data_IF_250509097691
#
_entry.id   IF_250509097691
#
_cell.length_a   1.000
_cell.length_b   1.000
_cell.length_c   1.000
_cell.angle_alpha   90.00
_cell.angle_beta   90.00
_cell.angle_gamma   90.00
#
_symmetry.space_group_name_H-M   'P 1'
#
loop_
_entity.id
_entity.type
_entity.pdbx_description
1 polymer ?
#
# COMPACT_ATOMS: atom_id res chain seq x y z
N UNK A 1 30.13 7.97 -9.09
CA UNK A 1 29.77 8.96 -8.99
C UNK A 1 28.69 9.14 -10.57
N UNK A 2 27.51 9.94 -10.83
CA UNK A 2 27.03 10.11 -12.22
C UNK A 2 27.01 11.18 -12.22
N UNK A 3 27.68 11.80 -13.58
CA UNK A 3 28.35 12.80 -14.15
C UNK A 3 27.73 13.04 -15.24
N UNK A 4 26.28 13.39 -15.55
CA UNK A 4 25.15 14.31 -16.16
C UNK A 4 24.01 15.28 -15.45
N UNK A 5 24.02 16.31 -15.55
CA UNK A 5 23.38 17.92 -15.21
C UNK A 5 22.14 17.75 -15.78
N UNK A 6 20.90 17.10 -15.30
CA UNK A 6 19.89 16.63 -15.73
C UNK A 6 19.07 15.52 -15.44
N UNK A 7 19.78 14.49 -14.56
CA UNK A 7 19.13 13.68 -14.59
C UNK A 7 18.77 13.51 -12.87
N UNK A 8 17.24 13.65 -13.05
CA UNK A 8 16.63 13.99 -11.25
C UNK A 8 16.73 12.41 -11.08
N UNK A 9 17.94 11.85 -10.25
CA UNK A 9 17.79 10.96 -9.42
C UNK A 9 16.53 11.31 -8.09
N UNK A 10 15.58 10.53 -7.49
CA UNK A 10 14.83 10.74 -6.56
C UNK A 10 16.14 10.16 -5.43
N UNK A 11 16.04 10.57 -3.97
CA UNK A 11 17.22 10.29 -3.36
C UNK A 11 15.85 10.21 -1.88
N UNK A 12 15.88 9.21 -1.37
CA UNK A 12 14.89 8.74 -0.41
C UNK A 12 15.72 9.62 1.14
N UNK A 13 14.98 10.03 1.99
CA UNK A 13 15.46 11.28 2.86
C UNK A 13 14.59 10.72 4.64
N UNK A 14 15.86 11.16 5.33
CA UNK A 14 14.50 11.04 6.88
C UNK A 14 15.14 12.49 7.23
N UNK A 15 14.06 13.21 8.41
CA UNK A 15 14.79 14.34 8.72
C UNK A 15 14.25 13.68 10.56
N UNK A 16 15.59 14.46 10.93
CA UNK A 16 15.86 14.45 12.48
C UNK A 16 14.65 15.24 13.01
N UNK A 17 15.00 15.62 15.12
CA UNK A 17 13.76 16.05 15.71
C UNK A 17 14.33 17.89 15.57
N UNK A 18 15.45 17.81 15.45
CA UNK A 18 15.77 19.50 14.97
C UNK A 18 15.26 19.78 13.37
N UNK A 19 14.67 18.89 12.50
CA UNK A 19 14.66 19.09 11.09
C UNK A 19 15.44 18.77 9.90
N UNK A 20 16.82 18.70 10.60
CA UNK A 20 17.88 17.71 10.00
C UNK A 20 17.67 17.28 8.48
N UNK A 21 17.75 17.13 7.46
CA UNK A 21 17.72 16.57 6.35
C UNK A 21 19.00 15.45 6.24
N UNK A 22 18.51 14.02 6.18
CA UNK A 22 19.28 13.30 6.05
C UNK A 22 19.29 12.64 4.63
N UNK A 23 19.84 12.35 3.78
CA UNK A 23 20.16 11.19 2.23
C UNK A 23 19.96 10.10 3.31
N UNK A 24 19.35 9.44 2.49
CA UNK A 24 19.49 7.99 3.55
C UNK A 24 20.15 6.76 2.64
N UNK A 25 20.62 7.56 1.23
CA UNK A 25 21.17 6.91 0.34
C UNK A 25 20.51 5.33 -0.51
N UNK A 26 20.61 4.52 -1.48
CA UNK A 26 20.35 4.02 -1.74
C UNK A 26 20.79 2.08 -1.70
N UNK A 27 20.07 1.15 -2.07
CA UNK A 27 20.49 -0.28 -2.60
C UNK A 27 21.72 -0.46 -3.21
N UNK A 28 22.57 0.37 -3.50
CA UNK A 28 23.63 0.45 -4.08
C UNK A 28 23.68 0.71 -6.32
N UNK A 29 21.97 1.43 -6.20
CA UNK A 29 21.50 1.84 -7.90
C UNK A 29 21.97 3.67 -7.27
N UNK A 30 21.08 4.38 -8.46
CA UNK A 30 21.13 5.60 -8.06
C UNK A 30 19.74 6.04 -7.69
N UNK A 31 18.90 5.58 -7.68
CA UNK A 31 17.83 6.30 -7.02
C UNK A 31 16.89 5.39 -6.09
N UNK A 32 16.25 6.23 -4.96
CA UNK A 32 15.09 5.63 -4.03
C UNK A 32 13.83 6.72 -3.43
N UNK A 33 13.26 5.50 -3.07
CA UNK A 33 12.04 6.43 -2.85
C UNK A 33 11.56 5.98 -1.37
N UNK A 34 11.63 6.49 -0.02
CA UNK A 34 10.84 6.13 1.35
C UNK A 34 9.03 6.31 0.41
N UNK A 35 8.67 5.58 1.21
CA UNK A 35 6.42 5.67 1.32
C UNK A 35 6.30 5.65 2.85
N UNK A 36 6.98 4.79 3.54
CA UNK A 36 6.62 5.09 4.73
C UNK A 36 7.48 4.96 6.20
N UNK A 37 7.25 5.24 7.49
CA UNK A 37 7.94 4.83 8.38
C UNK A 37 7.44 4.89 9.54
N UNK A 38 7.66 3.69 10.78
CA UNK A 38 6.80 3.61 11.74
C UNK A 38 7.73 4.05 12.98
N UNK A 39 6.97 4.11 13.84
CA UNK A 39 7.83 4.57 15.14
C UNK A 39 9.02 4.00 16.27
N UNK A 40 9.37 3.52 15.32
CA UNK A 40 10.89 2.79 15.67
C UNK A 40 12.06 3.17 14.91
N UNK A 41 11.61 4.25 13.91
CA UNK A 41 12.07 4.72 12.56
C UNK A 41 13.10 3.74 11.45
N UNK A 42 12.26 2.54 11.60
CA UNK A 42 12.39 1.71 10.06
C UNK A 42 11.71 2.47 9.30
N UNK A 43 12.18 2.26 8.31
CA UNK A 43 12.03 3.58 6.89
C UNK A 43 11.66 2.61 5.96
N UNK A 44 10.35 2.16 4.85
CA UNK A 44 10.32 1.02 3.88
C UNK A 44 10.04 2.06 2.43
N UNK A 45 10.58 1.35 1.46
CA UNK A 45 9.79 1.98 0.44
C UNK A 45 10.38 1.20 -1.08
N UNK A 46 11.05 2.10 -2.07
CA UNK A 46 11.67 1.27 -3.27
C UNK A 46 13.05 1.88 -3.67
N UNK A 47 14.20 0.62 -3.62
CA UNK A 47 15.15 1.51 -4.26
C UNK A 47 16.09 0.56 -5.52
N UNK A 48 16.58 1.30 -6.05
CA UNK A 48 17.65 0.79 -6.95
C UNK A 48 18.82 -0.28 -6.45
N UNK A 49 19.10 -1.16 -7.06
CA UNK A 49 20.02 -1.89 -6.78
C UNK A 49 20.90 -1.65 -7.26
N UNK A 50 22.37 -2.61 -7.13
CA UNK A 50 23.51 -2.20 -7.49
C UNK A 50 23.66 -2.61 -9.00
N UNK A 51 24.17 -1.61 -9.71
CA UNK A 51 24.40 -0.56 -11.44
C UNK A 51 22.79 -0.89 -12.24
N UNK A 52 21.77 -0.24 -11.12
CA UNK A 52 20.46 -0.17 -11.34
C UNK A 52 19.80 -1.46 -12.24
N UNK A 53 20.47 -2.64 -12.11
CA UNK A 53 19.91 -4.09 -12.59
C UNK A 53 18.41 -4.69 -12.16
N UNK A 54 17.91 -3.59 -10.84
CA UNK A 54 16.71 -4.31 -10.59
C UNK A 54 16.20 -3.16 -9.18
N UNK A 55 14.78 -3.02 -9.06
CA UNK A 55 13.86 -2.06 -8.44
C UNK A 55 13.52 -3.19 -7.57
N UNK A 56 14.21 -2.99 -6.04
CA UNK A 56 13.52 -3.81 -4.79
C UNK A 56 12.95 -2.60 -3.68
N UNK A 57 12.15 -3.45 -3.06
CA UNK A 57 11.38 -3.13 -2.11
C UNK A 57 12.62 -2.91 -1.02
N UNK A 58 12.95 -1.82 0.23
CA UNK A 58 14.14 -1.92 0.86
C UNK A 58 13.18 -1.71 2.42
N UNK A 59 14.11 -2.05 3.11
CA UNK A 59 14.00 -1.29 4.66
C UNK A 59 15.64 -0.65 5.11
N UNK A 60 15.03 0.02 5.81
CA UNK A 60 16.04 1.09 6.29
C UNK A 60 16.18 1.45 7.88
N UNK A 61 17.36 1.27 8.66
CA UNK A 61 17.04 1.60 9.96
C UNK A 61 18.79 1.59 10.64
N UNK A 62 18.47 2.77 11.13
CA UNK A 62 19.98 3.32 11.94
C UNK A 62 21.12 3.12 10.98
N UNK A 63 21.09 3.57 9.79
CA UNK A 63 22.19 3.26 8.93
C UNK A 63 22.48 2.25 8.08
N UNK A 64 21.49 1.45 8.50
CA UNK A 64 21.90 -0.16 8.02
C UNK A 64 20.50 -0.30 6.62
N UNK A 65 20.93 -0.61 5.58
CA UNK A 65 20.11 -1.03 4.49
C UNK A 65 19.81 -2.74 4.43
N UNK A 66 18.84 -3.12 4.12
CA UNK A 66 18.47 -4.46 3.62
C UNK A 66 17.49 -4.44 2.24
N UNK A 67 17.88 -5.23 1.72
CA UNK A 67 16.62 -5.92 0.43
C UNK A 67 15.83 -6.82 0.94
N UNK A 68 14.55 -5.96 0.87
CA UNK A 68 13.37 -6.89 1.36
C UNK A 68 12.95 -8.00 0.52
N UNK A 69 13.48 -7.99 -0.46
CA UNK A 69 12.85 -8.80 -2.09
C UNK A 69 14.19 -8.95 -2.87
N UNK A 70 15.10 -9.62 -2.30
CA UNK A 70 16.22 -10.52 -2.48
C UNK A 70 15.78 -11.71 -3.80
N UNK A 71 15.42 -11.11 -4.90
CA UNK A 71 14.13 -12.41 -5.26
C UNK A 71 14.66 -11.69 -6.94
N UNK A 72 14.51 -13.09 -7.85
CA UNK A 72 14.55 -12.45 -9.29
C UNK A 72 12.70 -11.76 -9.49
N UNK A 73 12.45 -10.66 -9.60
CA UNK A 73 11.18 -9.97 -10.30
C UNK A 73 11.83 -8.67 -11.07
N UNK A 74 10.94 -7.79 -11.98
CA UNK A 74 11.05 -6.94 -12.57
C UNK A 74 11.13 -5.78 -11.74
N UNK A 75 10.35 -5.55 -10.52
CA UNK A 75 10.42 -4.36 -9.79
C UNK A 75 9.78 -4.64 -8.45
N UNK A 76 10.03 -4.57 -7.33
CA UNK A 76 9.07 -4.43 -5.97
C UNK A 76 9.15 -3.10 -4.91
N UNK A 77 7.60 -3.01 -4.37
CA UNK A 77 7.86 -1.65 -3.31
C UNK A 77 7.03 -2.17 -2.16
N UNK A 78 7.99 -1.67 -1.21
CA UNK A 78 7.06 -1.67 -0.05
C UNK A 78 6.01 -0.46 0.27
N UNK A 79 4.92 -0.55 0.58
CA UNK A 79 3.83 0.20 0.61
C UNK A 79 3.56 0.79 2.07
N UNK A 80 3.91 -0.22 3.00
CA UNK A 80 3.43 0.17 4.05
C UNK A 80 3.82 -0.33 5.38
N UNK A 81 4.61 -0.20 6.95
CA UNK A 81 5.50 -1.02 7.63
C UNK A 81 4.07 -0.85 9.32
N UNK A 82 4.17 -1.79 9.84
CA UNK A 82 3.83 -0.78 11.57
C UNK A 82 4.68 -0.82 12.15
N UNK A 83 3.97 -0.92 13.03
CA UNK A 83 5.08 -0.63 15.01
C UNK A 83 5.61 -2.16 15.20
N UNK A 84 5.28 -3.08 14.95
CA UNK A 84 5.74 -4.53 14.61
C UNK A 84 6.76 -4.66 14.10
N UNK A 85 7.48 -3.91 13.09
CA UNK A 85 8.23 -4.24 11.83
C UNK A 85 7.58 -5.16 10.71
N UNK A 86 6.39 -4.96 10.81
CA UNK A 86 5.86 -5.89 9.68
C UNK A 86 5.27 -5.11 8.86
N UNK A 87 6.01 -5.27 7.33
CA UNK A 87 6.40 -4.61 6.28
C UNK A 87 5.21 -5.41 5.13
N UNK A 88 4.58 -4.32 4.57
CA UNK A 88 3.85 -4.74 3.23
C UNK A 88 4.29 -4.26 2.27
N UNK A 89 3.94 -4.71 1.19
CA UNK A 89 4.06 -4.84 -0.20
C UNK A 89 3.82 -5.06 -1.18
N UNK A 90 4.11 -5.18 -2.79
CA UNK A 90 4.07 -6.25 -3.51
C UNK A 90 5.13 -6.62 -4.61
N UNK A 91 5.40 -7.46 -5.27
CA UNK A 91 6.13 -7.95 -6.17
C UNK A 91 5.84 -8.08 -7.58
N UNK A 92 5.97 -7.08 -9.02
CA UNK A 92 6.17 -7.83 -9.86
C UNK A 92 7.14 -8.35 -10.75
N UNK A 93 6.37 -10.10 -11.66
CA UNK A 93 7.10 -10.78 -12.08
C UNK A 93 7.28 -10.26 -13.23
N UNK A 94 5.96 -10.54 -14.27
CA UNK A 94 6.11 -10.28 -15.22
C UNK A 94 4.93 -10.27 -15.66
N UNK A 95 4.26 -10.38 -16.71
CA UNK A 95 3.20 -10.37 -17.45
C UNK A 95 2.00 -11.33 -17.16
N UNK A 96 3.13 -12.95 -16.89
CA UNK A 96 2.08 -13.87 -16.71
C UNK A 96 1.57 -14.10 -15.36
N UNK A 97 2.80 -13.94 -14.29
CA UNK A 97 3.00 -13.76 -12.77
C UNK A 97 1.79 -12.83 -12.48
N UNK A 98 1.76 -11.75 -12.66
CA UNK A 98 1.31 -10.53 -12.25
C UNK A 98 1.73 -9.95 -10.70
N UNK A 99 1.06 -9.09 -10.37
CA UNK A 99 1.83 -8.83 -8.87
C UNK A 99 1.10 -9.52 -7.80
N UNK A 100 1.94 -9.10 -7.14
CA UNK A 100 2.10 -10.48 -5.59
C UNK A 100 2.10 -9.74 -4.26
N UNK A 101 1.41 -9.79 -3.23
CA UNK A 101 1.17 -8.98 -2.28
C UNK A 101 2.65 -10.04 -1.52
N UNK A 102 3.24 -9.14 -0.69
CA UNK A 102 3.96 -9.88 0.68
C UNK A 102 3.95 -8.97 2.03
N UNK A 103 3.71 -9.56 2.56
CA UNK A 103 4.38 -9.12 4.30
C UNK A 103 5.85 -9.65 4.39
N UNK A 104 6.73 -8.76 4.99
CA UNK A 104 7.95 -8.98 5.13
C UNK A 104 8.30 -8.95 6.53
N UNK A 105 8.49 -10.01 7.77
CA UNK A 105 8.72 -9.88 8.94
C UNK A 105 9.40 -10.80 9.25
N UNK A 106 10.36 -10.51 10.56
CA UNK A 106 12.11 -10.98 11.62
C UNK A 106 12.75 -12.00 10.27
N UNK A 107 13.04 -11.21 9.23
CA UNK A 107 14.12 -11.91 8.02
C UNK A 107 13.25 -12.49 6.65
N UNK A 108 12.20 -12.70 7.27
CA UNK A 108 10.74 -13.74 6.24
C UNK A 108 9.86 -12.88 5.10
N UNK A 109 10.05 -13.47 3.93
CA UNK A 109 9.40 -12.90 3.05
C UNK A 109 8.61 -13.76 2.67
N UNK A 110 7.27 -13.43 2.98
CA UNK A 110 6.04 -14.27 2.59
C UNK A 110 4.98 -13.52 1.80
N UNK A 111 4.26 -14.31 0.51
CA UNK A 111 3.45 -13.92 -0.25
C UNK A 111 2.14 -14.58 0.27
N UNK A 112 1.50 -13.38 0.39
CA UNK A 112 -0.20 -13.27 0.58
C UNK A 112 -1.20 -14.39 -0.52
N UNK A 113 -1.76 -14.67 -0.29
CA UNK A 113 -2.71 -15.39 -1.69
C UNK A 113 -3.43 -13.98 -2.33
N UNK A 114 -3.99 -14.67 -3.59
CA UNK A 114 -5.51 -13.06 -3.94
C UNK A 114 -6.77 -14.22 -4.05
N UNK A 115 -7.64 -13.19 -3.87
CA UNK A 115 -8.94 -13.43 -4.10
C UNK A 115 -9.44 -14.33 -5.39
N UNK A 116 -8.30 -15.48 -5.82
CA UNK A 116 -8.77 -16.29 -6.74
C UNK A 116 -7.99 -15.41 -8.27
N UNK A 117 -7.74 -14.31 -8.55
CA UNK A 117 -6.83 -13.57 -9.30
C UNK A 117 -5.58 -14.05 -9.62
N UNK A 118 -5.09 -13.34 -10.29
CA UNK A 118 -3.69 -13.26 -10.62
C UNK A 118 -2.61 -12.20 -9.88
N UNK A 119 -3.50 -11.05 -10.11
CA UNK A 119 -3.08 -9.88 -9.06
C UNK A 119 -3.77 -9.79 -7.63
N UNK A 120 -2.66 -8.74 -7.05
CA UNK A 120 -2.69 -8.64 -5.44
C UNK A 120 -1.71 -7.67 -5.29
N UNK A 121 -2.41 -6.40 -4.70
CA UNK A 121 -1.88 -4.92 -4.37
C UNK A 121 -2.32 -4.72 -2.60
N UNK A 122 -0.33 -4.32 -2.35
CA UNK A 122 -1.48 -3.65 -0.76
C UNK A 122 -1.02 -2.78 -0.29
N UNK A 123 -1.86 -1.89 0.07
CA UNK A 123 -1.88 -0.76 0.44
C UNK A 123 -1.46 0.02 1.72
N UNK A 124 -1.79 -1.09 3.00
CA UNK A 124 -1.75 -0.59 4.17
C UNK A 124 -1.58 -1.95 4.73
N UNK A 125 -1.38 -1.75 6.45
CA UNK A 125 -1.01 -2.75 7.37
C UNK A 125 -1.26 -1.76 8.82
N UNK A 126 -2.54 -2.39 9.80
CA UNK A 126 -2.52 -2.11 10.97
C UNK A 126 -1.65 -2.91 12.29
N UNK A 127 -1.27 -2.43 13.52
CA UNK A 127 -0.67 -2.99 14.54
C UNK A 127 -0.96 -4.41 14.62
N UNK A 128 -2.27 -4.76 14.37
CA UNK A 128 -2.50 -6.12 14.54
C UNK A 128 -2.31 -7.42 13.47
N UNK A 129 -1.36 -6.63 12.39
CA UNK A 129 -0.87 -7.21 10.72
C UNK A 129 -1.52 -7.71 9.78
N UNK A 130 -3.30 -6.75 10.24
CA UNK A 130 -4.00 -6.71 9.03
C UNK A 130 -3.87 -5.73 8.02
N UNK A 131 -3.19 -6.54 6.71
CA UNK A 131 -3.11 -6.13 5.55
C UNK A 131 -4.59 -5.98 4.52
N UNK A 132 -4.67 -4.69 3.92
CA UNK A 132 -5.86 -4.17 3.16
C UNK A 132 -4.74 -3.63 1.91
N UNK A 133 -6.01 -3.83 0.49
CA UNK A 133 -5.47 -3.37 -0.77
C UNK A 133 -6.71 -3.86 -2.12
N UNK A 134 -5.87 -3.94 -2.95
CA UNK A 134 -7.15 -5.16 -3.74
C UNK A 134 -6.25 -5.93 -4.36
N UNK A 135 -7.54 -6.76 -4.25
CA UNK A 135 -6.82 -8.07 -5.44
C UNK A 135 -7.98 -8.29 -6.44
N UNK A 136 -7.62 -9.16 -7.63
CA UNK A 136 -8.42 -10.06 -9.11
C UNK A 136 -9.40 -10.94 -8.11
N UNK A 137 -10.39 -10.97 -8.24
CA UNK A 137 -11.28 -12.18 -8.17
C UNK A 137 -10.76 -13.20 -9.48
N UNK A 138 -10.96 -14.14 -9.54
CA UNK A 138 -11.05 -15.30 -10.30
C UNK A 138 -11.56 -15.08 -11.82
N UNK A 139 -12.64 -14.06 -11.99
CA UNK A 139 -12.57 -13.08 -12.74
C UNK A 139 -11.57 -11.74 -13.21
N UNK A 140 -11.10 -12.12 -14.34
CA UNK A 140 -9.65 -11.17 -14.08
C UNK A 140 -10.46 -9.99 -14.72
N UNK A 141 -11.38 -10.10 -14.57
CA UNK A 141 -11.86 -8.04 -14.98
C UNK A 141 -12.59 -7.45 -13.73
N UNK A 142 -12.94 -8.26 -12.51
CA UNK A 142 -13.09 -7.85 -11.30
C UNK A 142 -12.28 -8.04 -10.70
N UNK A 143 -12.11 -6.86 -9.50
CA UNK A 143 -10.96 -6.35 -8.68
C UNK A 143 -11.61 -5.82 -7.15
N UNK A 144 -11.69 -7.05 -6.35
CA UNK A 144 -11.99 -6.15 -5.24
C UNK A 144 -10.96 -5.43 -4.01
N UNK A 145 -11.44 -4.72 -3.40
CA UNK A 145 -10.47 -4.68 -1.94
C UNK A 145 -10.49 -5.62 -0.80
N UNK A 146 -9.56 -6.04 -0.58
CA UNK A 146 -9.20 -7.07 0.50
C UNK A 146 -9.15 -6.70 1.81
N UNK A 147 -8.97 -7.57 2.94
CA UNK A 147 -8.58 -7.91 4.13
C UNK A 147 -8.08 -9.20 4.08
N UNK A 148 -6.52 -9.22 4.60
CA UNK A 148 -6.17 -9.81 5.19
C UNK A 148 -5.34 -10.23 6.66
N UNK A 149 -5.95 -11.39 7.03
CA UNK A 149 -5.95 -11.44 8.49
C UNK A 149 -5.74 -12.38 8.91
N UNK A 150 -4.79 -13.30 10.27
CA UNK A 150 -4.48 -14.48 10.64
C UNK A 150 -5.06 -15.32 9.36
N UNK A 151 -4.09 -15.06 8.43
CA UNK A 151 -4.02 -16.49 7.23
C UNK A 151 -5.14 -16.62 6.48
N UNK A 152 -6.53 -15.55 6.56
CA UNK A 152 -7.44 -15.48 6.17
C UNK A 152 -7.35 -14.20 4.94
N UNK A 153 -7.84 -14.61 3.29
CA UNK A 153 -7.66 -13.35 2.42
C UNK A 153 -9.59 -13.37 2.45
N UNK A 154 -9.90 -11.84 2.73
CA UNK A 154 -11.47 -11.57 3.09
C UNK A 154 -11.86 -10.36 1.81
N UNK A 155 -12.58 -11.04 0.54
CA UNK A 155 -13.04 -10.24 0.01
C UNK A 155 -14.26 -9.22 0.52
N UNK A 156 -14.26 -7.77 0.24
CA UNK A 156 -14.66 -6.94 0.78
C UNK A 156 -15.56 -6.21 0.29
N UNK A 157 -15.90 -6.90 -1.00
CA UNK A 157 -17.03 -6.48 -1.92
C UNK A 157 -17.19 -5.44 -2.73
N UNK A 158 -18.13 -4.51 -3.57
CA UNK A 158 -18.10 -3.36 -3.95
C UNK A 158 -19.24 -3.10 -3.32
N UNK A 159 -19.71 -1.36 -3.59
CA UNK A 159 -20.85 -0.71 -3.41
C UNK A 159 -21.98 -0.87 -5.06
N UNK A 160 -21.26 -2.37 -5.76
CA UNK A 160 -22.08 -2.63 -6.63
C UNK A 160 -21.74 -2.38 -8.10
N UNK A 161 -20.56 -2.13 -7.94
CA UNK A 161 -19.71 -2.25 -9.46
C UNK A 161 -18.66 -3.28 -9.07
N UNK A 162 -17.69 -3.50 -9.97
CA UNK A 162 -16.57 -4.52 -9.97
C UNK A 162 -15.68 -4.21 -10.07
N UNK A 163 -15.12 -3.13 -9.10
CA UNK A 163 -14.12 -2.25 -8.83
C UNK A 163 -14.32 -2.18 -7.16
N UNK A 164 -13.00 -2.58 -6.68
CA UNK A 164 -12.88 -1.66 -4.79
C UNK A 164 -11.43 -1.75 -4.45
N UNK A 165 -11.00 -0.51 -3.77
CA UNK A 165 -9.63 -0.48 -3.29
C UNK A 165 -9.71 -0.06 -1.97
N UNK A 166 -9.30 -0.96 -1.02
CA UNK A 166 -8.61 -0.56 0.48
C UNK A 166 -7.60 0.28 0.21
N UNK A 167 -7.62 1.76 1.04
CA UNK A 167 -6.22 2.39 0.89
C UNK A 167 -6.05 2.57 2.31
N UNK A 168 -6.48 2.81 3.19
CA UNK A 168 -6.18 2.46 4.33
C UNK A 168 -6.88 2.00 5.56
N UNK A 169 -6.23 1.35 6.74
CA UNK A 169 -7.11 0.53 7.90
C UNK A 169 -6.67 1.13 9.03
N UNK A 170 -7.64 1.39 10.02
CA UNK A 170 -6.85 1.78 11.16
C UNK A 170 -6.99 0.25 12.54
N UNK A 171 -6.39 1.33 13.51
CA UNK A 171 -6.22 -0.16 14.62
C UNK A 171 -7.43 -1.06 15.39
N UNK A 172 -8.38 -0.26 15.24
CA UNK A 172 -10.21 -0.66 15.41
C UNK A 172 -10.50 -1.65 14.00
N UNK A 173 -9.69 -2.23 12.95
CA UNK A 173 -10.50 -2.72 11.53
C UNK A 173 -11.14 -1.75 10.85
N UNK A 174 -11.56 -0.56 10.96
CA UNK A 174 -12.13 0.08 9.78
C UNK A 174 -11.25 0.07 8.84
N UNK A 175 -11.36 -0.17 7.83
CA UNK A 175 -10.94 0.02 6.31
C UNK A 175 -12.13 1.38 5.50
N UNK A 176 -11.15 1.91 4.64
CA UNK A 176 -11.49 3.17 3.55
C UNK A 176 -10.83 2.39 2.54
N UNK A 177 -11.51 3.53 1.68
CA UNK A 177 -11.33 3.53 0.05
C UNK A 177 -12.08 3.99 -0.57
N UNK A 178 -11.84 3.60 -1.79
CA UNK A 178 -13.34 3.97 -3.08
C UNK A 178 -13.66 2.68 -3.91
N UNK A 179 -14.81 2.34 -4.11
CA UNK A 179 -15.78 1.63 -5.03
C UNK A 179 -16.52 2.51 -6.05
N UNK A 180 -16.45 1.28 -7.10
CA UNK A 180 -17.47 1.93 -8.16
C UNK A 180 -19.22 1.31 -7.70
N UNK A 181 -19.63 2.12 -7.96
CA UNK A 181 -21.09 1.95 -8.35
C UNK A 181 -21.85 1.16 -9.16
N UNK A 182 -23.16 0.16 -9.36
CA UNK A 182 -23.22 -0.37 -10.35
C UNK A 182 -23.57 0.13 -11.45
N UNK A 183 -22.72 -0.14 -12.99
CA UNK A 183 -23.04 0.18 -14.09
C UNK A 183 -21.20 0.68 -14.39
N UNK A 184 -20.16 0.96 -13.53
CA UNK A 184 -19.08 1.36 -13.59
C UNK A 184 -18.77 2.83 -13.97
N UNK A 185 -20.05 3.47 -13.95
CA UNK A 185 -19.13 4.81 -14.26
C UNK A 185 -19.32 5.77 -13.39
N UNK A 186 -19.30 5.38 -12.18
CA UNK A 186 -19.62 6.66 -10.77
C UNK A 186 -18.54 5.64 -9.60
N UNK A 187 -17.77 6.59 -9.21
CA UNK A 187 -16.89 6.33 -7.84
C UNK A 187 -17.36 6.80 -6.59
N UNK A 188 -17.36 6.19 -5.42
CA UNK A 188 -17.46 6.73 -4.21
C UNK A 188 -17.00 5.65 -3.16
N UNK A 189 -16.72 7.15 -2.15
CA UNK A 189 -15.70 6.28 -1.28
C UNK A 189 -16.53 5.36 -0.34
N UNK A 190 -16.26 4.72 0.31
CA UNK A 190 -16.66 3.43 1.24
C UNK A 190 -15.85 3.56 2.76
N UNK A 191 -16.63 3.20 3.64
CA UNK A 191 -16.27 2.72 5.26
C UNK A 191 -17.04 1.21 5.07
N UNK A 192 -15.92 0.38 5.56
CA UNK A 192 -16.18 -0.88 5.35
C UNK A 192 -15.67 -1.22 7.58
N UNK A 193 -17.00 -1.73 8.01
CA UNK A 193 -16.97 -2.14 9.34
C UNK A 193 -17.91 -2.96 9.51
N UNK A 194 -17.19 -3.69 10.69
CA UNK A 194 -18.50 -4.77 10.96
C UNK A 194 -18.96 -5.78 10.23
N UNK A 195 -18.03 -5.91 8.95
CA UNK A 195 -18.48 -7.27 7.64
C UNK A 195 -19.46 -6.36 6.69
N UNK A 196 -19.58 -4.89 6.59
CA UNK A 196 -20.58 -4.02 5.55
C UNK A 196 -19.62 -3.01 5.02
N UNK A 197 -19.28 -2.88 3.94
CA UNK A 197 -18.99 -1.83 3.00
C UNK A 197 -20.55 -0.59 2.90
N UNK A 198 -20.22 0.19 3.43
CA UNK A 198 -20.95 1.31 3.43
C UNK A 198 -20.25 2.70 2.49
N UNK A 199 -21.26 3.31 1.20
CA UNK A 199 -21.20 4.61 0.88
C UNK A 199 -20.92 5.38 1.57
N UNK A 200 -20.21 6.23 1.97
CA UNK A 200 -19.14 7.33 3.15
C UNK A 200 -21.30 8.51 3.03
N UNK A 201 -21.19 8.48 1.58
CA UNK A 201 -22.21 9.67 1.15
C UNK A 201 -23.59 9.35 2.02
N UNK A 202 -23.42 8.09 2.68
CA UNK A 202 -25.01 8.20 2.94
C UNK A 202 -25.17 8.30 4.45
N UNK A 203 -23.90 8.79 5.20
CA UNK A 203 -23.26 8.52 6.71
C UNK A 203 -22.99 9.83 6.62
N UNK A 204 -22.78 11.00 6.15
CA UNK A 204 -22.31 12.73 5.94
C UNK A 204 -23.49 13.25 5.26
N UNK A 205 -24.40 14.67 6.81
CA UNK A 205 -25.39 15.27 6.66
C UNK A 205 -24.09 16.34 4.94
N UNK A 206 -24.65 15.41 3.42
CA UNK A 206 -24.57 16.54 3.17
C UNK A 206 -24.70 18.07 2.36
N UNK A 207 -24.38 18.80 3.20
CA UNK A 207 -24.96 19.94 3.65
C UNK A 207 -24.98 20.92 2.58
N UNK A 208 -23.97 20.46 1.49
CA UNK A 208 -23.26 21.47 0.80
C UNK A 208 -23.53 20.89 -0.93
N UNK A 209 -24.31 19.55 -0.92
CA UNK A 209 -23.88 18.64 -2.09
C UNK A 209 -23.16 18.01 -2.63
N UNK A 210 -21.96 17.84 -2.10
CA UNK A 210 -20.46 16.92 -2.01
C UNK A 210 -20.90 15.85 -2.16
N UNK A 211 -20.29 15.39 -3.04
CA UNK A 211 -19.86 13.98 -3.44
C UNK A 211 -18.46 13.55 -3.01
N UNK A 212 -18.48 12.52 -2.06
CA UNK A 212 -17.17 12.00 -1.52
C UNK A 212 -16.98 10.93 -2.65
N UNK A 213 -16.10 11.05 -3.29
CA UNK A 213 -14.88 10.47 -4.34
C UNK A 213 -14.21 8.97 -3.94
N UNK A 214 -13.12 9.59 -3.07
CA UNK A 214 -12.57 8.96 -2.40
C UNK A 214 -11.96 8.91 -1.09
N UNK A 215 -11.59 7.86 -0.20
CA UNK A 215 -10.91 8.14 1.17
C UNK A 215 -9.91 7.47 1.43
N UNK A 216 -8.62 8.24 1.80
CA UNK A 216 -7.26 7.79 1.38
C UNK A 216 -6.50 7.76 2.42
N UNK A 217 -7.23 7.94 3.75
CA UNK A 217 -6.53 7.61 5.45
C UNK A 217 -7.37 7.72 6.08
N UNK A 218 -7.49 6.88 7.38
CA UNK A 218 -8.31 6.96 8.44
C UNK A 218 -7.68 6.70 9.59
N UNK A 219 -8.15 7.55 10.98
CA UNK A 219 -6.96 7.49 12.30
C UNK A 219 -8.35 6.64 13.09
N UNK A 220 -7.22 6.25 14.25
CA UNK A 220 -7.86 5.75 15.06
C UNK A 220 -8.90 6.38 15.62
N UNK A 221 -9.09 7.56 15.49
CA UNK A 221 -10.51 8.35 16.07
C UNK A 221 -11.71 7.80 14.97
N UNK A 222 -11.18 7.30 14.20
CA UNK A 222 -12.52 7.01 12.85
C UNK A 222 -12.67 8.58 12.16
N UNK A 223 -11.84 9.21 12.18
CA UNK A 223 -11.64 10.20 11.32
C UNK A 223 -10.84 10.29 9.80
N UNK A 224 -11.76 10.39 8.98
CA UNK A 224 -11.18 10.36 7.13
C UNK A 224 -11.33 11.14 6.76
N UNK A 225 -9.53 11.34 5.56
CA UNK A 225 -9.75 11.99 4.26
C UNK A 225 -9.50 11.89 3.75
N UNK A 226 -9.91 12.74 2.71
CA UNK A 226 -10.23 12.04 0.85
C UNK A 226 -10.38 13.07 0.23
N UNK A 227 -10.98 12.71 -0.62
CA UNK A 227 -11.32 14.04 -1.80
C UNK A 227 -13.19 13.60 -2.80
N UNK A 228 -13.30 14.83 -2.96
CA UNK A 228 -14.68 14.92 -3.53
C UNK A 228 -14.80 15.77 -4.34
N UNK A 229 -15.99 15.92 -5.20
CA UNK A 229 -16.61 16.91 -5.85
C UNK A 229 -18.14 18.02 -5.43
#
# INVERSE_FOLDING_TARGET
>A
MSTLAGDKTFRAFVTGKDGGLQDIGTLGGTNSRAQAINNQGTIVGVSQTRGDSGIHAFGYRDGKWRDLTPIQCQFSTATAINDQNIVTGFVYFDENRGAQTFVYTNGSLKFLPTLGGRDAISLDINNRGAVVGTSQLADKEVAHAFRYEDGAMTDLGSLGGNYSQARAINERGKIVGFSTLTGDQEVRAFLYERGTMTDLNTRVSQSNGWAILAAYDINKRGQIVGAGV
#
